data_IF_246219551463
#
_entry.id   IF_246219551463
#
_cell.length_a   1.000
_cell.length_b   1.000
_cell.length_c   1.000
_cell.angle_alpha   90.00
_cell.angle_beta   90.00
_cell.angle_gamma   90.00
#
_symmetry.space_group_name_H-M   'P 1'
#
loop_
_entity.id
_entity.type
_entity.pdbx_description
1 polymer ?
#
# COMPACT_ATOMS: atom_id res chain seq x y z
N UNK A 1 -6.64 59.88 3.80
CA UNK A 1 -6.97 58.55 4.36
C UNK A 1 -7.24 57.56 3.23
N UNK A 2 -6.45 56.89 2.97
CA UNK A 2 -7.06 55.35 2.46
C UNK A 2 -5.62 54.34 2.42
N UNK A 3 -5.38 53.36 3.50
CA UNK A 3 -4.09 52.64 3.81
C UNK A 3 -4.73 51.29 3.13
N UNK A 4 -4.23 50.92 2.17
CA UNK A 4 -4.58 49.14 1.97
C UNK A 4 -4.09 48.30 2.68
N UNK A 5 -4.95 48.02 3.21
CA UNK A 5 -4.40 46.62 4.16
C UNK A 5 -4.58 45.04 3.27
N UNK A 6 -3.47 45.05 2.22
CA UNK A 6 -3.26 43.79 1.88
C UNK A 6 -3.04 42.89 2.51
N UNK A 7 -4.08 42.10 2.77
CA UNK A 7 -4.02 40.91 3.54
C UNK A 7 -3.39 39.88 2.79
N UNK A 8 -2.15 39.59 2.67
CA UNK A 8 -1.38 38.33 1.76
C UNK A 8 -1.69 36.89 2.52
N UNK A 9 -2.91 36.56 2.28
CA UNK A 9 -2.84 34.80 2.58
C UNK A 9 -1.81 34.30 1.86
N UNK A 10 -0.80 33.95 2.83
CA UNK A 10 -0.15 32.51 2.88
C UNK A 10 -1.02 31.60 3.09
N UNK A 11 -1.01 31.28 1.93
CA UNK A 11 -1.90 29.70 1.41
C UNK A 11 -0.46 28.95 1.64
N UNK A 12 -0.34 28.47 3.15
CA UNK A 12 0.63 27.34 3.43
C UNK A 12 -0.13 25.87 3.01
N UNK A 13 0.08 25.45 1.58
CA UNK A 13 -0.07 23.96 1.90
C UNK A 13 1.06 23.07 2.34
N UNK A 14 0.26 23.10 3.88
CA UNK A 14 1.05 22.07 4.94
C UNK A 14 0.72 21.20 4.01
N UNK A 15 1.87 20.48 3.27
CA UNK A 15 1.64 19.10 2.62
C UNK A 15 1.58 17.64 3.50
N UNK A 16 0.01 17.94 3.79
CA UNK A 16 -0.22 16.61 5.05
C UNK A 16 1.08 15.54 4.85
N UNK A 17 2.01 15.53 5.59
CA UNK A 17 2.81 14.52 5.61
C UNK A 17 2.27 12.99 6.07
N UNK A 18 2.81 12.29 4.77
CA UNK A 18 1.53 11.10 5.10
C UNK A 18 2.72 10.20 5.36
N UNK A 19 1.96 9.96 6.99
CA UNK A 19 2.39 9.22 8.21
C UNK A 19 2.13 7.45 7.74
N UNK A 20 3.11 7.03 7.58
CA UNK A 20 3.49 5.30 7.08
C UNK A 20 3.60 4.85 8.44
N UNK A 21 2.43 3.68 8.80
CA UNK A 21 2.58 3.34 10.46
C UNK A 21 3.93 2.54 10.76
N UNK A 22 3.86 2.72 11.99
CA UNK A 22 5.45 1.89 12.67
C UNK A 22 5.44 0.48 12.58
N UNK A 23 3.92 -0.39 12.91
CA UNK A 23 3.70 -0.88 13.55
C UNK A 23 2.30 -1.94 12.50
N UNK A 24 2.42 -3.41 12.93
CA UNK A 24 1.09 -3.69 11.41
C UNK A 24 0.47 -3.29 12.56
N UNK A 25 -0.08 -3.14 14.09
CA UNK A 25 -0.85 -3.09 14.97
C UNK A 25 -1.29 -1.32 14.70
N UNK A 26 -0.55 -0.91 14.32
CA UNK A 26 -1.04 0.37 14.35
C UNK A 26 -1.43 0.75 12.70
N UNK A 27 -1.03 0.02 11.72
CA UNK A 27 -1.89 -0.13 10.15
C UNK A 27 -3.12 -0.78 10.79
N UNK A 28 -3.51 -1.85 11.46
CA UNK A 28 -4.74 -2.46 11.00
C UNK A 28 -5.63 -1.33 12.21
N UNK A 29 -5.20 -0.57 13.30
CA UNK A 29 -6.18 0.57 13.49
C UNK A 29 -6.29 1.63 12.85
N UNK A 30 -5.53 2.09 11.81
CA UNK A 30 -5.26 2.89 10.97
C UNK A 30 -6.34 2.68 9.63
N UNK A 31 -6.25 0.86 9.32
CA UNK A 31 -7.04 0.37 7.51
C UNK A 31 -8.01 -0.67 8.69
N UNK A 32 -9.21 -0.58 9.24
CA UNK A 32 -10.25 -1.07 9.96
C UNK A 32 -10.14 -2.61 9.34
N UNK A 33 -10.06 -2.89 7.94
CA UNK A 33 -10.92 -3.87 6.92
C UNK A 33 -10.11 -4.73 7.28
N UNK A 34 -8.23 -4.61 7.67
CA UNK A 34 -7.64 -5.27 8.20
C UNK A 34 -7.59 -6.09 9.30
N UNK A 35 -8.57 -5.74 10.11
CA UNK A 35 -9.40 -6.17 11.46
C UNK A 35 -9.35 -7.82 11.01
N UNK A 36 -8.52 -8.89 12.06
CA UNK A 36 -9.13 -10.32 11.89
C UNK A 36 -8.33 -10.93 10.96
N UNK A 37 -7.48 -10.20 9.95
CA UNK A 37 -6.44 -10.57 9.20
C UNK A 37 -5.45 -11.23 9.93
N UNK A 38 -4.81 -12.71 10.01
CA UNK A 38 -3.70 -13.38 10.43
C UNK A 38 -2.45 -12.36 10.70
N UNK A 39 -1.66 -11.90 11.14
CA UNK A 39 -0.55 -11.26 11.62
C UNK A 39 0.52 -11.86 10.14
N UNK A 40 1.06 -10.97 9.13
CA UNK A 40 1.79 -11.86 8.46
C UNK A 40 3.57 -11.50 8.84
N UNK A 41 4.43 -11.84 8.79
CA UNK A 41 5.89 -11.98 8.89
C UNK A 41 6.24 -10.59 8.78
N UNK A 42 6.92 -9.93 9.70
CA UNK A 42 7.46 -8.54 9.54
C UNK A 42 8.49 -8.44 8.10
N UNK A 43 8.73 -7.08 7.90
CA UNK A 43 9.53 -7.22 6.80
C UNK A 43 10.78 -7.02 7.19
N UNK A 44 11.40 -7.48 8.09
CA UNK A 44 12.75 -7.28 8.71
C UNK A 44 13.22 -8.30 8.50
N UNK A 45 12.05 -9.39 8.69
CA UNK A 45 12.75 -11.19 8.61
C UNK A 45 12.25 -11.97 6.97
N UNK A 46 12.09 -10.83 6.46
CA UNK A 46 11.45 -11.24 4.37
C UNK A 46 13.07 -12.40 4.27
N UNK A 47 12.65 -13.23 3.33
CA UNK A 47 13.45 -13.60 2.71
C UNK A 47 14.14 -13.34 1.59
N UNK A 48 14.98 -13.01 0.55
CA UNK A 48 14.86 -12.25 -0.66
C UNK A 48 13.91 -12.97 -1.94
N UNK A 49 13.39 -14.18 -1.33
CA UNK A 49 11.94 -14.43 -1.85
C UNK A 49 10.53 -13.79 -2.28
N UNK A 50 10.64 -14.18 -0.57
CA UNK A 50 9.47 -13.41 0.42
C UNK A 50 9.63 -11.46 -0.45
N UNK A 51 10.90 -11.09 -0.49
CA UNK A 51 11.11 -9.66 -1.24
C UNK A 51 10.68 -9.65 -2.78
N UNK A 52 10.83 -10.50 -3.41
CA UNK A 52 10.83 -10.77 -4.59
C UNK A 52 9.29 -10.77 -4.98
N UNK A 53 8.36 -11.80 -4.51
CA UNK A 53 6.78 -11.75 -3.88
C UNK A 53 6.40 -10.73 -3.31
N UNK A 54 6.79 -9.63 -2.88
CA UNK A 54 6.53 -8.67 -2.19
C UNK A 54 6.27 -7.67 -3.80
N UNK A 55 7.59 -7.51 -3.78
CA UNK A 55 8.09 -6.43 -5.09
C UNK A 55 7.13 -6.56 -6.49
N UNK A 56 6.79 -8.19 -6.64
CA UNK A 56 5.78 -8.29 -7.89
C UNK A 56 4.50 -7.79 -7.22
N UNK A 57 4.12 -8.40 -6.65
CA UNK A 57 2.33 -7.77 -5.83
C UNK A 57 2.26 -6.38 -6.04
N UNK A 58 3.37 -5.45 -5.55
CA UNK A 58 3.41 -4.61 -5.31
C UNK A 58 3.22 -3.40 -6.62
N UNK A 59 4.43 -4.01 -6.97
CA UNK A 59 4.36 -3.63 -8.41
C UNK A 59 3.09 -3.66 -9.36
N UNK A 60 2.79 -4.78 -9.78
CA UNK A 60 1.23 -4.44 -10.48
C UNK A 60 -0.04 -4.16 -9.53
N UNK A 61 -0.56 -4.25 -8.24
CA UNK A 61 -1.23 -2.92 -7.80
C UNK A 61 -0.90 -1.45 -7.73
N UNK A 62 0.71 -1.15 -8.39
CA UNK A 62 0.69 -0.07 -7.97
C UNK A 62 0.58 0.30 -9.47
N UNK A 63 0.77 -0.42 -10.36
CA UNK A 63 0.66 -0.13 -12.08
C UNK A 63 -1.15 -0.25 -12.41
N UNK A 64 -2.12 -1.19 -11.90
CA UNK A 64 -3.10 -1.40 -11.81
C UNK A 64 -3.67 0.28 -11.35
N UNK A 65 -3.41 0.98 -10.02
CA UNK A 65 -3.69 1.49 -9.59
C UNK A 65 -3.67 3.48 -10.56
N UNK A 66 -2.59 2.83 -11.15
CA UNK A 66 -1.90 4.60 -12.18
C UNK A 66 -2.26 4.23 -13.11
N UNK A 67 -3.35 3.51 -13.70
CA UNK A 67 -3.77 2.77 -14.90
C UNK A 67 -5.18 3.58 -15.03
N UNK A 68 -5.82 3.13 -13.61
CA UNK A 68 -7.12 3.71 -13.43
C UNK A 68 -7.47 4.81 -12.92
N UNK A 69 -6.13 5.62 -11.96
CA UNK A 69 -6.24 6.78 -11.93
C UNK A 69 -6.26 7.86 -13.17
N UNK A 70 -5.27 7.30 -14.40
CA UNK A 70 -5.23 7.94 -15.38
C UNK A 70 -6.78 7.63 -16.59
N UNK A 71 -7.24 6.71 -16.29
CA UNK A 71 -8.30 6.69 -16.91
C UNK A 71 -9.82 7.55 -16.27
N UNK A 72 -9.52 7.50 -15.06
CA UNK A 72 -10.47 8.08 -14.38
C UNK A 72 -10.74 9.90 -15.13
N UNK A 73 -9.24 10.77 -15.38
CA UNK A 73 -9.26 11.70 -16.13
C UNK A 73 -9.37 12.28 -17.43
N UNK A 74 -9.43 10.90 -18.17
CA UNK A 74 -9.56 10.61 -19.14
C UNK A 74 -11.06 10.44 -19.34
N UNK A 75 -11.97 11.87 -20.48
CA UNK A 75 -13.71 11.95 -20.28
C UNK A 75 -13.72 11.03 -21.59
N UNK A 76 -12.75 10.12 -21.94
CA UNK A 76 -13.59 9.65 -23.35
C UNK A 76 -13.32 7.48 -22.74
N UNK A 77 -13.03 7.54 -21.65
CA UNK A 77 -13.08 6.01 -20.95
C UNK A 77 -14.07 5.45 -20.53
N UNK A 78 -15.71 5.96 -21.28
CA UNK A 78 -16.93 5.64 -20.45
C UNK A 78 -17.17 4.48 -21.66
N UNK A 79 -16.76 3.66 -21.52
CA UNK A 79 -17.44 2.53 -21.78
C UNK A 79 -17.42 0.89 -21.17
N UNK A 80 -18.99 0.50 -20.77
CA UNK A 80 -19.12 -0.94 -20.07
C UNK A 80 -17.98 -2.11 -20.42
N UNK A 81 -17.62 -2.40 -21.50
CA UNK A 81 -16.52 -2.87 -21.67
C UNK A 81 -15.50 -2.83 -20.86
N UNK A 82 -14.54 -1.31 -20.81
CA UNK A 82 -13.61 -0.93 -20.26
C UNK A 82 -13.69 -1.27 -19.09
N UNK A 83 -14.84 -0.41 -18.60
CA UNK A 83 -15.16 -0.41 -17.31
C UNK A 83 -15.30 -2.15 -16.56
N UNK A 84 -15.94 -2.99 -17.57
CA UNK A 84 -15.76 -4.60 -16.82
C UNK A 84 -14.25 -5.09 -16.75
N UNK A 85 -13.44 -4.45 -17.84
CA UNK A 85 -11.77 -4.48 -18.42
C UNK A 85 -11.08 -4.15 -16.50
N UNK A 86 -11.23 -3.39 -16.30
CA UNK A 86 -11.03 -2.46 -14.75
C UNK A 86 -10.86 -3.34 -13.68
N UNK A 87 -12.23 -3.73 -13.42
CA UNK A 87 -12.70 -4.74 -12.40
C UNK A 87 -11.91 -6.16 -13.19
N UNK A 88 -11.29 -6.81 -13.55
CA UNK A 88 -10.54 -7.98 -14.00
C UNK A 88 -9.85 -7.82 -13.85
N UNK A 89 -9.00 -6.38 -14.27
CA UNK A 89 -7.55 -6.30 -13.65
C UNK A 89 -7.43 -6.20 -12.20
N UNK A 90 -8.32 -5.69 -11.96
CA UNK A 90 -8.46 -5.12 -9.88
C UNK A 90 -7.81 -6.21 -9.49
N UNK A 91 -9.47 -7.10 -9.38
CA UNK A 91 -9.58 -8.85 -8.68
C UNK A 91 -8.53 -9.66 -8.97
N UNK A 92 -7.76 -9.94 -10.13
CA UNK A 92 -6.64 -10.47 -10.28
C UNK A 92 -5.49 -10.14 -9.73
N UNK A 93 -5.27 -8.82 -9.21
CA UNK A 93 -4.10 -7.90 -8.37
C UNK A 93 -4.19 -8.37 -7.26
N UNK A 94 -5.81 -7.98 -6.62
CA UNK A 94 -6.39 -8.48 -5.05
C UNK A 94 -5.94 -10.11 -5.04
N UNK A 95 -6.27 -10.92 -5.69
CA UNK A 95 -5.57 -12.47 -5.70
C UNK A 95 -4.39 -12.86 -5.72
N UNK A 96 -3.10 -11.88 -6.78
CA UNK A 96 -2.05 -11.78 -6.43
C UNK A 96 -1.76 -11.73 -4.92
N UNK A 97 -2.06 -10.48 -4.41
CA UNK A 97 -1.62 -10.02 -3.47
C UNK A 97 -2.50 -10.58 -2.10
N UNK A 98 -2.98 -11.12 -2.43
CA UNK A 98 -3.86 -12.48 -1.10
C UNK A 98 -2.76 -13.70 -1.27
N UNK A 99 -2.42 -13.87 -2.54
CA UNK A 99 -1.41 -15.01 -2.66
C UNK A 99 -0.38 -14.98 -2.03
N UNK A 100 0.61 -13.17 -2.01
CA UNK A 100 1.87 -13.20 -1.08
C UNK A 100 1.28 -13.31 0.02
N UNK A 101 -0.27 -12.74 1.17
CA UNK A 101 -0.39 -12.33 2.30
C UNK A 101 -0.08 -13.43 2.77
N UNK A 102 -1.21 -14.88 2.10
CA UNK A 102 -0.88 -16.34 2.78
C UNK A 102 0.61 -16.62 2.74
N UNK A 103 1.39 -16.21 1.71
CA UNK A 103 2.29 -16.58 1.87
C UNK A 103 3.53 -16.27 3.37
N UNK A 104 3.03 -15.41 3.53
CA UNK A 104 3.74 -14.57 5.05
C UNK A 104 3.14 -14.46 6.53
N UNK A 105 1.81 -15.69 6.37
CA UNK A 105 1.35 -15.19 7.68
C UNK A 105 1.72 -16.96 7.80
N UNK A 106 1.32 -17.19 9.35
CA UNK A 106 1.37 -18.60 9.72
C UNK A 106 0.21 -19.36 9.45
N UNK A 107 -1.33 -18.96 9.34
CA UNK A 107 -2.05 -19.52 9.10
C UNK A 107 -2.47 -19.22 7.57
N UNK A 108 -2.41 -19.61 6.35
CA UNK A 108 -2.77 -19.00 5.48
C UNK A 108 -4.63 -19.04 5.18
N UNK A 109 -5.14 -20.21 6.03
CA UNK A 109 -6.52 -20.48 5.90
C UNK A 109 -6.84 -19.29 6.97
N UNK A 110 -6.46 -19.13 7.52
CA UNK A 110 -7.28 -17.74 8.53
C UNK A 110 -6.87 -16.44 7.18
N UNK A 111 -6.51 -16.20 6.27
CA UNK A 111 -6.45 -15.22 5.19
C UNK A 111 -8.08 -15.61 4.39
N UNK A 112 -8.38 -16.68 4.37
CA UNK A 112 -9.42 -17.29 3.82
C UNK A 112 -10.41 -16.73 4.39
N UNK A 113 -10.29 -17.03 5.55
CA UNK A 113 -11.87 -17.09 6.67
C UNK A 113 -12.25 -15.78 6.96
N UNK A 114 -10.76 -15.08 6.63
CA UNK A 114 -10.80 -13.37 6.60
C UNK A 114 -11.61 -12.76 5.57
N UNK A 115 -10.59 -13.34 4.59
CA UNK A 115 -11.82 -12.49 2.99
C UNK A 115 -13.09 -12.74 3.26
N UNK A 116 -13.98 -13.84 3.75
CA UNK A 116 -15.15 -14.71 3.20
C UNK A 116 -15.90 -13.49 3.54
N UNK A 117 -16.75 -12.83 2.44
CA UNK A 117 -17.48 -11.67 2.66
C UNK A 117 -17.06 -10.45 2.23
N UNK A 118 -15.74 -10.36 1.70
CA UNK A 118 -15.19 -8.52 1.66
C UNK A 118 -15.32 -8.47 -0.01
N UNK A 119 -15.69 -7.32 0.20
CA UNK A 119 -15.97 -6.64 -1.02
C UNK A 119 -14.15 -6.80 -1.91
N UNK A 120 -13.76 -7.00 -3.23
CA UNK A 120 -12.97 -6.76 -3.73
C UNK A 120 -12.27 -5.19 -3.74
N UNK A 121 -12.91 -4.28 -3.66
CA UNK A 121 -12.77 -2.88 -3.97
C UNK A 121 -11.96 -2.57 -3.19
N UNK A 122 -12.78 -2.87 -1.79
CA UNK A 122 -12.35 -2.47 -0.30
C UNK A 122 -10.69 -3.08 -0.26
N UNK A 123 -10.57 -4.08 -0.10
CA UNK A 123 -9.48 -4.78 -0.24
C UNK A 123 -8.53 -4.35 -0.47
N UNK A 124 -8.69 -3.74 -2.58
CA UNK A 124 -7.62 -3.29 -3.16
C UNK A 124 -7.11 -1.97 -2.32
N UNK A 125 -8.20 -1.24 -2.18
CA UNK A 125 -7.58 0.04 -1.14
C UNK A 125 -6.55 -0.40 0.13
N UNK A 126 -7.10 -1.40 1.10
CA UNK A 126 -6.17 -1.66 1.95
C UNK A 126 -5.13 -2.32 1.68
N UNK A 127 -4.99 -2.82 0.57
CA UNK A 127 -3.70 -3.64 -0.12
C UNK A 127 -2.82 -2.44 -0.58
N UNK A 128 -3.26 -1.30 -0.73
CA UNK A 128 -1.96 -0.37 -0.94
C UNK A 128 -1.48 0.44 0.20
N UNK A 129 -2.54 0.21 1.43
CA UNK A 129 -1.90 0.77 2.81
C UNK A 129 -1.02 -0.07 3.05
N UNK A 130 -1.13 -1.53 2.74
CA UNK A 130 -0.39 -2.49 3.36
C UNK A 130 1.60 -2.58 2.25
N UNK A 131 1.06 -2.46 1.27
CA UNK A 131 2.26 -2.17 0.23
C UNK A 131 2.99 -0.74 0.73
N UNK A 132 2.59 0.30 1.02
CA UNK A 132 2.65 1.40 1.40
C UNK A 132 4.21 1.00 2.60
N UNK A 133 3.12 -0.05 4.17
CA UNK A 133 3.66 -0.27 5.20
C UNK A 133 5.18 -1.06 4.99
N UNK A 134 5.05 -2.19 3.96
CA UNK A 134 5.93 -3.40 3.86
C UNK A 134 6.53 -2.67 2.99
N UNK A 135 6.69 -1.58 2.04
CA UNK A 135 7.85 -0.77 1.22
C UNK A 135 8.34 0.19 2.21
N UNK A 136 8.00 0.83 3.04
CA UNK A 136 8.73 1.60 4.34
C UNK A 136 9.15 0.74 5.24
N UNK A 137 9.09 0.05 5.65
CA UNK A 137 9.76 -1.76 6.60
C UNK A 137 11.01 -1.75 6.07
N UNK A 138 10.98 -2.18 4.68
CA UNK A 138 11.80 -2.73 3.81
C UNK A 138 13.07 -1.87 3.93
N UNK A 139 12.30 -0.79 3.07
CA UNK A 139 13.36 0.53 3.36
C UNK A 139 14.23 1.17 4.21
N UNK A 140 13.11 0.58 5.66
CA UNK A 140 14.27 1.07 7.21
C UNK A 140 15.03 0.14 7.38
N UNK A 141 15.08 -0.59 6.79
CA UNK A 141 15.66 -2.32 7.14
C UNK A 141 17.19 -2.33 6.40
N UNK A 142 16.82 -1.61 5.25
CA UNK A 142 17.83 -1.35 4.20
C UNK A 142 18.95 -0.70 4.60
N UNK A 143 18.26 0.81 4.66
CA UNK A 143 18.96 1.84 5.12
C UNK A 143 19.84 1.55 6.53
N UNK A 144 19.66 0.50 7.79
CA UNK A 144 19.88 0.19 9.08
C UNK A 144 21.21 -1.12 8.69
N UNK A 145 21.05 -1.61 7.91
CA UNK A 145 22.16 -2.44 7.36
C UNK A 145 23.37 -1.73 6.62
N UNK A 146 23.05 -0.67 5.80
CA UNK A 146 24.23 0.41 5.22
C UNK A 146 24.66 0.77 6.14
N UNK A 147 23.84 1.78 7.42
CA UNK A 147 24.64 2.11 8.59
C UNK A 147 25.45 0.96 9.45
N UNK A 148 25.13 0.20 9.51
CA UNK A 148 25.94 -0.97 10.30
C UNK A 148 27.05 -1.37 9.43
N UNK A 149 27.40 -1.09 8.00
CA UNK A 149 28.70 -1.79 7.66
C UNK A 149 29.18 -0.86 7.52
N UNK A 150 28.77 0.51 7.39
CA UNK A 150 29.87 1.98 7.38
C UNK A 150 30.59 2.09 8.70
N UNK A 151 30.27 1.07 9.99
CA UNK A 151 31.02 1.95 11.72
C UNK A 151 32.60 0.37 11.45
N UNK A 152 33.11 1.10 10.45
CA UNK A 152 34.42 0.14 10.74
C UNK A 152 35.98 1.06 9.92
N UNK A 153 35.96 2.46 10.84
CA UNK A 153 36.91 2.80 10.45
C UNK A 153 37.01 3.75 12.11
N UNK A 154 38.03 3.19 13.30
CA UNK A 154 39.20 3.84 13.83
C UNK A 154 39.83 2.88 14.99
#
# INVERSE_FOLDING_TARGET
>A
MATDNGVQVENTEEKEEVHIPETWEALVEGTSVLTGLPEPKPAREFTFADACAFNEARTELLAVWSAQERRRLDADAGTAQTAVSMVKERNETVGRMLGFLKSIVPDPAGVDAWTTGMDPDIMFLAFLNVVAYYADQLGKASASKASSTGTKQN
#
